data_IF_647718519918
#
_entry.id   IF_647718519918
#
_cell.length_a   1.000
_cell.length_b   1.000
_cell.length_c   1.000
_cell.angle_alpha   90.00
_cell.angle_beta   90.00
_cell.angle_gamma   90.00
#
_symmetry.space_group_name_H-M   'P 1'
#
loop_
_entity.id
_entity.type
_entity.pdbx_description
1 polymer ?
#
# COMPACT_ATOMS: atom_id res chain seq x y z
N UNK A 1 -1.00 -2.05 -17.04
CA UNK A 1 -0.81 -2.96 -15.55
C UNK A 1 -2.44 -3.59 -14.78
N UNK A 2 -2.26 -4.69 -14.62
CA UNK A 2 -3.77 -5.43 -13.88
C UNK A 2 -3.13 -5.78 -13.09
N UNK A 3 -1.68 -6.45 -12.49
CA UNK A 3 -1.34 -7.39 -11.61
C UNK A 3 -2.33 -6.92 -10.20
N UNK A 4 -2.34 -5.84 -10.44
CA UNK A 4 -2.70 -5.52 -8.51
C UNK A 4 -4.64 -4.95 -9.01
N UNK A 5 -4.91 -6.03 -9.86
CA UNK A 5 -6.42 -5.40 -9.90
C UNK A 5 -7.24 -6.57 -8.82
N UNK A 6 -7.88 -5.82 -7.92
CA UNK A 6 -8.08 -7.20 -7.06
C UNK A 6 -7.42 -7.56 -5.82
N UNK A 7 -6.28 -6.58 -5.82
CA UNK A 7 -5.30 -7.35 -4.92
C UNK A 7 -5.51 -6.68 -3.87
N UNK A 8 -4.55 -6.40 -2.80
CA UNK A 8 -4.37 -6.32 -1.50
C UNK A 8 -3.67 -5.44 -1.07
N UNK A 9 -3.65 -3.97 -0.24
CA UNK A 9 -2.62 -3.30 0.11
C UNK A 9 -2.60 -3.62 1.80
N UNK A 10 -1.83 -3.99 2.62
CA UNK A 10 -1.57 -4.01 3.75
C UNK A 10 -0.35 -3.29 4.33
N UNK A 11 -0.82 -3.11 5.57
CA UNK A 11 -0.53 -1.53 5.98
C UNK A 11 0.22 -2.04 7.25
N UNK A 12 1.66 -1.90 7.53
CA UNK A 12 2.35 -2.15 8.59
C UNK A 12 2.93 -1.38 9.86
N UNK A 13 3.58 -1.42 10.77
CA UNK A 13 3.89 -0.47 11.51
C UNK A 13 5.49 -0.98 11.46
N UNK A 14 6.41 -0.16 12.52
CA UNK A 14 8.11 -0.32 12.28
C UNK A 14 8.80 -0.46 11.31
N UNK A 15 9.79 -0.46 10.86
CA UNK A 15 10.92 -0.43 10.02
C UNK A 15 10.83 -1.75 8.74
N UNK A 16 10.24 -0.38 7.13
CA UNK A 16 9.81 -1.52 6.09
C UNK A 16 11.31 -2.41 6.02
N UNK A 17 11.22 -3.31 5.04
CA UNK A 17 11.72 -4.48 5.16
C UNK A 17 12.77 -3.62 4.08
N UNK A 18 13.88 -4.07 3.53
CA UNK A 18 14.79 -3.65 2.66
C UNK A 18 14.17 -3.87 1.30
N UNK A 19 13.68 -4.86 0.88
CA UNK A 19 13.43 -5.62 -0.31
C UNK A 19 12.03 -6.28 -0.11
N UNK A 20 11.07 -6.22 -1.46
CA UNK A 20 9.89 -6.66 -1.52
C UNK A 20 9.67 -7.88 -1.09
N UNK A 21 10.78 -8.75 -0.97
CA UNK A 21 10.50 -10.25 -1.34
C UNK A 21 11.28 -10.71 0.17
N UNK A 22 11.74 -9.91 1.15
CA UNK A 22 11.84 -9.88 2.52
C UNK A 22 10.26 -10.20 3.35
N UNK A 23 10.71 -11.10 4.34
CA UNK A 23 9.31 -12.04 4.77
C UNK A 23 9.33 -10.56 6.16
N UNK A 24 8.15 -10.60 6.64
CA UNK A 24 7.62 -9.78 7.22
C UNK A 24 7.58 -10.72 8.52
N UNK A 25 8.43 -10.38 9.69
CA UNK A 25 8.76 -11.20 10.76
C UNK A 25 7.82 -10.12 11.93
N UNK A 26 8.65 -8.81 12.26
CA UNK A 26 8.75 -8.50 13.35
C UNK A 26 7.48 -7.33 13.46
N UNK A 27 7.23 -6.85 12.07
CA UNK A 27 6.25 -5.93 11.85
C UNK A 27 4.64 -6.71 11.94
N UNK A 28 4.10 -5.68 12.68
CA UNK A 28 2.75 -5.67 13.27
C UNK A 28 1.52 -5.22 11.76
N UNK A 29 0.90 -5.90 11.44
CA UNK A 29 -0.13 -5.98 10.98
C UNK A 29 -1.13 -5.00 11.24
N UNK A 30 -1.66 -3.59 10.53
CA UNK A 30 -2.16 -2.94 10.87
C UNK A 30 -4.00 -3.05 10.46
N UNK A 31 -3.54 -2.53 8.93
CA UNK A 31 -4.78 -2.75 8.13
C UNK A 31 -4.44 -3.45 6.54
N UNK A 32 -5.60 -4.12 6.35
CA UNK A 32 -5.80 -4.83 5.14
C UNK A 32 -6.75 -4.49 4.53
N UNK A 33 -6.52 -3.29 2.99
CA UNK A 33 -7.70 -2.42 2.35
C UNK A 33 -7.53 -3.63 1.01
N UNK A 34 -8.58 -3.87 0.59
CA UNK A 34 -9.03 -4.10 -1.27
C UNK A 34 -8.61 -3.24 -2.26
N UNK A 35 -8.02 -3.76 -3.08
CA UNK A 35 -7.85 -2.31 -4.62
C UNK A 35 -9.36 -2.97 -5.18
N UNK A 36 -9.71 -1.65 -5.66
CA UNK A 36 -10.78 -1.93 -6.67
C UNK A 36 -10.49 -2.39 -8.13
N UNK A 37 -11.41 -2.69 -8.76
CA UNK A 37 -10.69 -3.25 -10.63
C UNK A 37 -11.20 -2.75 -11.51
N UNK A 38 -11.34 -2.00 -12.06
CA UNK A 38 -9.33 -1.78 -11.69
C UNK A 38 -8.31 -1.31 -10.70
N UNK A 39 -7.14 -1.54 -10.58
CA UNK A 39 -6.62 -0.71 -9.40
C UNK A 39 -6.42 0.37 -9.33
N UNK A 40 -5.89 0.88 -10.36
CA UNK A 40 -5.26 2.12 -10.85
C UNK A 40 -5.68 2.78 -12.14
N UNK A 41 -5.84 3.91 -11.96
CA UNK A 41 -5.83 5.03 -13.58
C UNK A 41 -5.05 5.07 -13.98
N UNK A 42 -4.97 4.98 -15.33
CA UNK A 42 -3.86 5.00 -16.33
C UNK A 42 -2.61 6.14 -15.87
N UNK A 43 -1.65 5.55 -16.02
CA UNK A 43 -0.42 6.43 -15.52
C UNK A 43 -0.66 7.62 -16.33
N UNK A 44 -0.18 8.87 -15.61
CA UNK A 44 -0.19 10.07 -15.66
C UNK A 44 1.47 10.51 -15.31
N UNK A 45 2.77 10.92 -16.22
CA UNK A 45 3.23 11.43 -16.09
C UNK A 45 4.61 10.67 -15.46
N UNK A 46 4.40 9.22 -15.11
CA UNK A 46 5.05 7.93 -14.89
C UNK A 46 4.28 8.07 -13.22
N UNK A 47 3.62 8.48 -13.00
CA UNK A 47 2.87 8.20 -11.91
C UNK A 47 1.07 7.49 -11.98
N UNK A 48 1.23 5.90 -11.68
CA UNK A 48 -0.21 5.70 -11.19
C UNK A 48 -1.03 6.19 -10.48
N UNK A 49 -2.24 6.72 -9.90
CA UNK A 49 -2.93 6.64 -9.08
C UNK A 49 -3.50 5.67 -8.77
N UNK A 50 -4.05 5.35 -7.51
CA UNK A 50 -5.20 3.82 -7.30
C UNK A 50 -6.15 4.42 -7.57
N UNK A 51 -7.42 3.90 -7.65
CA UNK A 51 -8.77 4.09 -7.53
C UNK A 51 -9.08 4.03 -6.40
N UNK A 52 -10.60 4.29 -6.30
CA UNK A 52 -10.71 4.34 -4.33
C UNK A 52 -10.89 2.64 -4.07
N UNK A 53 -9.25 3.20 -2.85
CA UNK A 53 -9.39 1.77 -1.94
C UNK A 53 -10.62 1.65 -0.98
N UNK A 54 -11.21 0.18 -0.54
CA UNK A 54 -12.30 0.15 0.18
C UNK A 54 -11.67 0.64 1.62
N UNK A 55 -12.11 1.15 2.25
CA UNK A 55 -11.72 1.22 3.92
C UNK A 55 -11.74 -0.05 4.47
N UNK A 56 -10.87 -0.44 5.14
CA UNK A 56 -10.59 -1.53 6.46
C UNK A 56 -11.98 -0.90 7.54
N UNK A 57 -12.85 -1.46 7.73
CA UNK A 57 -13.44 -1.67 8.20
C UNK A 57 -13.30 -1.89 10.01
N UNK A 58 -12.51 -2.90 10.08
CA UNK A 58 -12.04 -3.10 11.42
C UNK A 58 -10.26 -3.16 11.24
N UNK A 59 -9.55 -2.74 11.46
CA UNK A 59 -8.04 -2.53 11.78
C UNK A 59 -7.79 -3.89 12.72
N UNK A 60 -6.54 -4.41 11.91
CA UNK A 60 -6.39 -5.84 12.18
C UNK A 60 -5.29 -5.70 13.87
N UNK A 61 -4.65 -4.19 13.60
CA UNK A 61 -4.21 -4.29 14.90
C UNK A 61 -3.48 -2.80 15.55
N UNK A 62 -2.98 -2.27 16.47
CA UNK A 62 -2.59 -0.81 16.88
C UNK A 62 -1.25 -0.50 16.46
N UNK A 63 -0.95 0.42 16.39
CA UNK A 63 0.46 1.51 15.94
C UNK A 63 0.35 2.09 15.40
N UNK A 64 1.74 2.89 14.56
CA UNK A 64 1.85 3.95 13.85
C UNK A 64 2.00 2.91 12.74
N UNK A 65 1.31 3.56 11.30
CA UNK A 65 1.81 3.34 10.32
C UNK A 65 2.33 3.89 9.75
N UNK A 66 3.62 3.16 9.24
CA UNK A 66 4.96 3.54 8.81
C UNK A 66 5.41 3.34 7.20
N UNK A 67 4.78 1.94 6.71
CA UNK A 67 4.95 2.01 5.35
C UNK A 67 3.83 0.80 5.13
N UNK A 68 3.61 0.01 4.26
CA UNK A 68 2.23 -0.71 3.30
C UNK A 68 3.31 -1.67 2.09
N UNK A 69 2.75 -2.41 1.96
CA UNK A 69 3.20 -3.68 0.88
C UNK A 69 1.74 -3.67 0.16
N UNK A 70 2.09 -3.53 -0.92
CA UNK A 70 1.08 -4.46 -1.82
C UNK A 70 1.19 -5.59 -2.61
N UNK A 71 -0.12 -6.57 -2.76
CA UNK A 71 0.32 -7.94 -3.10
C UNK A 71 -1.11 -7.78 -4.42
N UNK A 72 -0.71 -8.71 -5.63
CA UNK A 72 -1.35 -9.35 -6.74
C UNK A 72 -2.80 -10.15 -6.01
N UNK A 73 -3.62 -10.03 -6.82
CA UNK A 73 -4.82 -10.95 -6.18
C UNK A 73 -4.58 -12.24 -6.73
N UNK A 74 -5.02 -13.14 -5.95
CA UNK A 74 -5.23 -14.88 -6.59
C UNK A 74 -4.78 -15.48 -5.74
N UNK A 75 -4.94 -17.01 -5.53
CA UNK A 75 -4.69 -18.23 -4.89
C UNK A 75 -2.83 -18.10 -4.05
N UNK A 76 -2.07 -17.52 -4.77
CA UNK A 76 -0.99 -16.74 -4.39
C UNK A 76 -0.83 -15.80 -4.45
N UNK A 77 -0.81 -14.73 -3.81
CA UNK A 77 -0.74 -13.20 -3.64
C UNK A 77 0.65 -12.95 -3.46
N UNK A 78 1.25 -12.74 -4.47
CA UNK A 78 2.87 -12.44 -4.72
C UNK A 78 2.62 -10.35 -4.40
N UNK A 79 4.07 -10.43 -2.99
CA UNK A 79 4.50 -8.98 -2.79
C UNK A 79 4.61 -8.06 -4.35
N UNK A 80 4.01 -6.98 -4.74
CA UNK A 80 4.39 -6.18 -5.82
C UNK A 80 5.18 -5.14 -6.01
N UNK A 81 5.03 -3.88 -4.69
CA UNK A 81 5.91 -3.11 -4.32
C UNK A 81 5.20 -3.05 -2.92
N UNK A 82 6.60 -2.18 -2.28
CA UNK A 82 6.32 -1.27 -0.67
C UNK A 82 6.60 0.12 -1.12
N UNK A 83 5.91 0.71 -0.04
CA UNK A 83 6.70 1.89 0.09
C UNK A 83 5.84 2.86 1.30
N UNK A 84 6.66 3.87 1.38
CA UNK A 84 6.30 4.82 2.92
C UNK A 84 4.25 4.66 3.00
N UNK A 85 3.90 5.13 4.44
CA UNK A 85 3.05 5.54 4.40
C UNK A 85 3.09 6.66 5.33
N UNK A 86 2.48 8.08 4.91
CA UNK A 86 2.59 9.20 5.93
C UNK A 86 0.94 10.23 5.68
N UNK A 87 0.89 11.16 5.94
CA UNK A 87 -0.55 11.86 6.47
C UNK A 87 -0.40 13.24 5.28
N UNK A 88 -2.02 13.32 4.55
CA UNK A 88 -1.99 13.82 3.25
C UNK A 88 -1.44 15.74 3.89
N UNK A 89 -1.19 16.17 3.13
CA UNK A 89 -0.83 17.49 3.42
C UNK A 89 0.83 17.87 4.42
N UNK A 90 1.15 16.65 4.24
CA UNK A 90 2.26 16.55 5.86
C UNK A 90 3.56 15.94 5.07
N UNK A 91 3.24 14.82 4.73
CA UNK A 91 3.85 13.85 4.40
C UNK A 91 4.10 13.85 2.29
N UNK A 92 5.21 13.58 2.11
CA UNK A 92 5.42 13.08 0.70
C UNK A 92 5.39 11.62 -0.19
N UNK A 93 4.74 10.84 1.07
CA UNK A 93 5.20 9.59 0.91
C UNK A 93 3.74 8.92 -0.76
N UNK A 94 4.34 7.80 -0.16
CA UNK A 94 3.03 6.87 -1.61
C UNK A 94 1.94 6.78 -1.41
N UNK A 95 1.68 6.03 0.08
CA UNK A 95 0.12 6.08 0.56
C UNK A 95 0.41 7.65 1.72
N UNK A 96 -1.06 7.95 1.27
CA UNK A 96 -1.39 9.15 2.35
C UNK A 96 -2.64 9.00 3.03
N UNK A 97 -2.67 8.94 4.34
CA UNK A 97 -3.67 8.60 5.58
C UNK A 97 -4.53 10.37 5.35
N UNK A 98 -6.16 10.52 5.73
CA UNK A 98 -6.35 11.21 5.70
C UNK A 98 -6.59 12.49 7.14
N UNK A 99 -6.73 11.70 8.36
CA UNK A 99 -6.39 12.39 9.72
C UNK A 99 -5.54 11.62 10.70
N UNK A 100 -4.83 10.20 10.67
CA UNK A 100 -3.90 10.25 11.73
C UNK A 100 -3.01 8.82 10.55
N UNK A 101 -2.00 8.88 11.43
CA UNK A 101 -1.04 7.48 10.97
C UNK A 101 -1.09 6.32 12.23
N UNK A 102 -1.54 6.95 12.94
CA UNK A 102 -1.65 6.10 14.38
C UNK A 102 -3.40 5.44 14.17
N UNK A 103 -2.99 4.32 14.21
CA UNK A 103 -3.87 3.16 13.77
C UNK A 103 -4.93 2.64 15.32
N UNK A 104 -5.88 2.49 15.92
CA UNK A 104 -5.75 1.94 17.06
C UNK A 104 -6.80 0.61 16.15
N UNK A 105 -6.55 -0.35 17.04
CA UNK A 105 -7.17 -1.69 16.86
C UNK A 105 -8.80 -1.54 16.33
N UNK A 106 -9.79 -2.30 15.40
CA UNK A 106 -10.86 -2.12 14.89
C UNK A 106 -11.48 -0.98 14.62
N UNK A 107 -10.39 0.33 14.47
CA UNK A 107 -11.00 1.24 14.35
C UNK A 107 -10.78 0.98 12.48
N UNK A 108 -11.68 2.21 11.85
CA UNK A 108 -12.16 1.90 10.34
C UNK A 108 -10.86 2.90 9.82
N UNK A 109 -9.97 2.42 9.13
CA UNK A 109 -8.45 2.67 8.61
C UNK A 109 -9.47 3.03 6.70
N UNK A 110 -8.94 4.05 6.48
CA UNK A 110 -9.29 4.93 5.40
C UNK A 110 -7.96 5.60 4.59
N UNK A 111 -7.81 5.04 3.09
CA UNK A 111 -6.88 5.81 2.78
C UNK A 111 -6.92 6.71 1.99
N UNK A 112 -6.66 8.00 1.73
CA UNK A 112 -6.92 9.06 1.16
C UNK A 112 -6.39 8.92 -0.46
N UNK A 113 -5.40 8.91 -0.64
CA UNK A 113 -4.26 8.41 -2.09
C UNK A 113 -3.35 7.42 -1.78
N UNK A 114 -3.38 6.35 -2.92
CA UNK A 114 -1.84 5.42 -3.29
C UNK A 114 -1.74 6.49 -4.10
N UNK A 115 -0.47 6.58 -4.65
CA UNK A 115 0.72 6.68 -5.97
C UNK A 115 1.67 5.74 -5.66
N UNK A 116 1.51 5.39 -7.10
CA UNK A 116 2.87 4.26 -7.56
C UNK A 116 3.46 5.51 -8.42
N UNK A 117 4.47 5.43 -7.99
CA UNK A 117 5.74 6.10 -8.93
C UNK A 117 6.45 4.74 -9.50
N UNK A 118 6.32 4.27 -10.88
CA UNK A 118 6.50 3.00 -11.65
C UNK A 118 8.39 4.00 -11.72
N UNK A 119 9.46 2.97 -10.99
CA UNK A 119 10.75 3.16 -11.59
C UNK A 119 10.77 3.18 -12.92
N UNK A 120 11.11 4.46 -13.27
CA UNK A 120 11.46 3.75 -15.14
C UNK A 120 12.11 2.44 -15.35
N UNK A 121 11.38 1.10 -15.92
CA UNK A 121 12.00 0.02 -16.27
C UNK A 121 13.56 0.20 -16.92
N UNK A 122 14.60 -0.45 -16.25
CA UNK A 122 15.65 -0.61 -16.49
C UNK A 122 15.37 -1.87 -17.20
N UNK A 123 15.09 -1.80 -18.46
CA UNK A 123 15.27 -3.41 -18.96
C UNK A 123 16.90 -3.44 -18.75
N UNK A 124 17.54 -4.05 -17.81
CA UNK A 124 18.85 -4.72 -17.89
C UNK A 124 18.93 -5.70 -18.58
N UNK A 125 19.27 -5.30 -19.75
CA UNK A 125 19.40 -6.21 -21.37
C UNK A 125 19.51 -7.46 -21.05
N UNK A 126 18.71 -8.64 -22.04
CA UNK A 126 19.61 -9.04 -23.20
C UNK A 126 18.52 -9.02 -24.41
#
# INVERSE_FOLDING_TARGET
MRLLDGGTVRIYDGRRPATVDTAITDQTLLAELAFSKPAFEAAVDGVAKARAIAPDQSANGGGEATWFRSSSAGAKPAAVCDGGVGLLGRDTACLLMRNTTTIQPGAIVTVSSLRYIQPKSEKTEK
#
